data_IF_410650183294
#
_entry.id   IF_410650183294
#
_cell.length_a   1.000
_cell.length_b   1.000
_cell.length_c   1.000
_cell.angle_alpha   90.00
_cell.angle_beta   90.00
_cell.angle_gamma   90.00
#
_symmetry.space_group_name_H-M   'P 1'
#
loop_
_entity.id
_entity.type
_entity.pdbx_description
1 polymer ?
#
# COMPACT_ATOMS: atom_id res chain seq x y z
N UNK A 1 23.10 -4.55 8.08
CA UNK A 1 22.01 -5.63 7.34
C UNK A 1 21.06 -5.68 8.18
N UNK A 2 19.70 -5.84 7.64
CA UNK A 2 18.76 -6.05 9.34
C UNK A 2 18.77 -7.42 9.29
N UNK A 3 18.31 -7.22 10.71
CA UNK A 3 18.27 -8.98 11.48
C UNK A 3 17.15 -9.71 10.86
N UNK A 4 15.94 -8.99 9.74
CA UNK A 4 15.24 -9.92 9.12
C UNK A 4 15.78 -10.34 7.79
N UNK A 5 17.08 -9.43 7.14
CA UNK A 5 17.32 -9.57 5.97
C UNK A 5 18.70 -10.87 6.43
N UNK A 6 18.96 -10.79 7.64
CA UNK A 6 20.05 -11.37 7.62
C UNK A 6 19.43 -12.93 8.12
N UNK A 7 18.58 -12.81 8.59
CA UNK A 7 17.32 -14.56 8.51
C UNK A 7 17.00 -15.33 7.40
N UNK A 8 16.25 -13.77 6.45
CA UNK A 8 15.95 -14.80 5.11
C UNK A 8 17.25 -15.16 4.29
N UNK A 9 18.15 -14.63 4.77
CA UNK A 9 19.92 -15.34 3.89
C UNK A 9 20.08 -16.71 4.61
N UNK A 10 19.65 -16.54 5.97
CA UNK A 10 20.47 -17.81 6.92
C UNK A 10 19.36 -18.95 6.25
N UNK A 11 18.33 -18.25 6.08
CA UNK A 11 17.08 -19.85 5.42
C UNK A 11 17.47 -20.24 4.52
N UNK A 12 17.80 -18.99 3.62
CA UNK A 12 18.18 -19.41 2.24
C UNK A 12 19.42 -20.46 2.03
N UNK A 13 19.97 -20.28 3.15
CA UNK A 13 21.58 -20.85 2.73
C UNK A 13 21.11 -22.40 3.44
N UNK A 14 20.29 -22.35 4.24
CA UNK A 14 20.38 -23.41 5.19
C UNK A 14 19.27 -24.34 4.15
N UNK A 15 17.98 -24.25 3.63
CA UNK A 15 17.75 -24.39 2.30
C UNK A 15 18.56 -25.48 1.10
N UNK A 16 19.18 -24.18 1.01
CA UNK A 16 20.03 -25.08 -0.44
C UNK A 16 20.91 -25.83 0.17
N UNK A 17 21.68 -25.87 1.10
CA UNK A 17 22.32 -26.70 2.66
C UNK A 17 21.71 -28.11 2.09
N UNK A 18 20.35 -27.90 2.57
CA UNK A 18 19.29 -29.39 2.47
C UNK A 18 18.93 -29.72 1.21
N UNK A 19 19.03 -28.71 0.29
CA UNK A 19 18.87 -29.57 -0.84
C UNK A 19 20.23 -30.56 -1.30
N UNK A 20 21.98 -29.76 -0.99
CA UNK A 20 22.46 -30.71 -1.50
C UNK A 20 23.23 -31.35 -0.88
N UNK A 21 22.16 -32.05 0.17
CA UNK A 21 22.44 -33.22 1.15
C UNK A 21 21.38 -34.47 0.62
N UNK A 22 20.09 -33.82 0.10
CA UNK A 22 19.22 -34.36 -0.39
C UNK A 22 19.55 -35.08 -1.91
N UNK A 23 20.58 -34.19 -2.34
CA UNK A 23 20.89 -34.37 -3.97
C UNK A 23 22.31 -35.34 -4.23
N UNK A 24 22.94 -35.68 -2.55
CA UNK A 24 24.17 -36.63 -2.60
C UNK A 24 25.32 -35.52 -2.97
N UNK A 25 25.45 -34.15 -2.78
CA UNK A 25 26.37 -33.28 -3.27
C UNK A 25 27.24 -32.69 -1.99
N UNK A 26 26.58 -33.11 -0.97
CA UNK A 26 27.16 -32.89 0.20
C UNK A 26 26.77 -33.97 1.58
N UNK A 27 27.35 -34.07 2.24
CA UNK A 27 27.43 -35.34 3.22
C UNK A 27 26.78 -34.76 4.26
N UNK A 28 26.50 -33.75 4.62
CA UNK A 28 25.91 -32.70 5.97
C UNK A 28 25.88 -31.03 5.55
N UNK A 29 24.40 -30.62 6.02
CA UNK A 29 24.03 -29.67 5.89
C UNK A 29 25.25 -28.22 6.47
N UNK A 30 26.47 -27.73 6.30
CA UNK A 30 27.40 -26.68 7.27
C UNK A 30 26.05 -25.89 7.52
N UNK A 31 25.28 -25.07 7.12
CA UNK A 31 24.33 -24.08 7.68
C UNK A 31 23.34 -24.33 8.77
N UNK A 32 23.61 -25.65 9.07
CA UNK A 32 22.29 -25.74 10.19
C UNK A 32 22.18 -25.37 11.56
N UNK A 33 23.12 -24.96 12.09
CA UNK A 33 23.97 -23.96 12.82
C UNK A 33 23.71 -22.64 12.82
N UNK A 34 23.22 -22.22 11.88
CA UNK A 34 23.08 -20.39 11.94
C UNK A 34 21.93 -20.26 12.87
N UNK A 35 22.59 -19.51 13.98
CA UNK A 35 21.79 -18.75 14.61
C UNK A 35 20.65 -17.48 13.92
N UNK A 36 19.86 -17.72 14.38
CA UNK A 36 18.54 -16.54 13.96
C UNK A 36 19.07 -15.88 14.53
N UNK A 37 19.04 -14.20 13.97
CA UNK A 37 19.07 -12.84 14.65
C UNK A 37 17.21 -12.81 15.27
N UNK A 38 17.27 -11.93 16.62
CA UNK A 38 16.13 -11.46 17.09
C UNK A 38 15.40 -10.57 16.51
N UNK A 39 14.55 -10.68 15.52
CA UNK A 39 13.63 -9.50 14.60
C UNK A 39 13.04 -9.01 15.82
N UNK A 40 12.58 -8.91 16.57
CA UNK A 40 11.39 -8.33 17.51
C UNK A 40 12.45 -6.89 17.65
N UNK A 41 13.83 -7.14 18.45
CA UNK A 41 14.61 -6.46 18.99
C UNK A 41 15.42 -5.37 17.89
N UNK A 42 15.46 -5.53 16.92
CA UNK A 42 16.38 -5.16 15.37
C UNK A 42 14.61 -4.45 14.50
N UNK A 43 13.38 -3.90 15.24
CA UNK A 43 12.53 -3.40 14.60
C UNK A 43 12.67 -2.21 14.10
N UNK A 44 13.39 -1.82 13.07
CA UNK A 44 13.77 -0.63 11.98
C UNK A 44 12.60 0.37 11.37
N UNK A 45 10.99 -0.17 11.05
CA UNK A 45 10.22 -0.04 10.36
C UNK A 45 8.99 0.15 11.67
N UNK A 46 8.27 1.18 12.17
CA UNK A 46 6.87 0.88 12.82
C UNK A 46 6.02 1.65 11.63
N UNK A 47 4.84 0.86 11.53
CA UNK A 47 4.27 1.37 10.57
C UNK A 47 2.76 2.02 11.05
N UNK A 48 2.59 3.15 10.54
CA UNK A 48 1.42 3.93 11.84
C UNK A 48 0.13 3.60 10.23
N UNK A 49 -1.14 3.60 11.36
CA UNK A 49 -2.12 4.30 10.39
C UNK A 49 -2.73 5.55 10.24
N UNK A 50 -3.49 5.51 9.05
CA UNK A 50 -3.83 6.96 9.47
C UNK A 50 -5.12 7.46 9.88
N UNK A 51 -5.59 8.40 10.67
CA UNK A 51 -7.25 9.01 10.67
C UNK A 51 -7.73 8.98 9.74
N UNK A 52 -9.11 9.22 10.05
CA UNK A 52 -9.89 9.26 8.67
C UNK A 52 -9.76 10.28 8.15
N UNK A 53 -9.51 12.05 8.97
CA UNK A 53 -9.22 12.91 8.69
C UNK A 53 -8.20 12.94 7.77
N UNK A 54 -6.96 12.33 8.27
CA UNK A 54 -5.78 11.93 7.46
C UNK A 54 -5.96 11.46 6.10
N UNK A 55 -6.78 10.68 6.04
CA UNK A 55 -6.84 9.58 5.19
C UNK A 55 -8.06 10.48 3.91
N UNK A 56 -9.08 11.85 4.05
CA UNK A 56 -9.79 12.55 3.30
C UNK A 56 -8.35 13.51 3.09
N UNK A 57 -7.44 13.86 3.68
CA UNK A 57 -6.63 14.79 3.10
C UNK A 57 -6.31 14.53 1.78
N UNK A 58 -5.74 12.88 2.47
CA UNK A 58 -4.93 11.95 1.59
C UNK A 58 -5.51 11.93 0.30
N UNK A 59 -6.85 11.34 0.32
CA UNK A 59 -7.68 11.44 -1.16
C UNK A 59 -8.24 12.73 -1.95
N UNK A 60 -8.20 14.15 -1.10
CA UNK A 60 -8.74 15.29 -1.77
C UNK A 60 -7.33 15.69 -2.29
N UNK A 61 -5.97 15.47 -1.55
CA UNK A 61 -4.62 15.76 -2.68
C UNK A 61 -4.90 14.61 -3.44
N UNK A 62 -5.14 13.45 -3.76
CA UNK A 62 -4.59 12.82 -4.70
C UNK A 62 -5.31 13.36 -5.87
N UNK A 63 -6.65 13.99 -5.72
CA UNK A 63 -7.58 14.57 -6.69
C UNK A 63 -7.47 15.53 -7.39
N UNK A 64 -6.92 16.16 -6.75
CA UNK A 64 -6.25 17.83 -7.20
C UNK A 64 -5.05 17.87 -7.49
N UNK A 65 -3.55 17.31 -6.71
CA UNK A 65 -2.46 17.02 -7.19
C UNK A 65 -2.11 17.06 -8.67
N UNK A 66 -2.87 16.42 -9.88
CA UNK A 66 -2.27 15.86 -11.00
C UNK A 66 -2.80 17.25 -11.66
N UNK A 67 -3.63 17.91 -11.48
CA UNK A 67 -4.26 19.18 -11.83
C UNK A 67 -3.11 20.33 -11.69
N UNK A 68 -3.00 20.80 -10.42
CA UNK A 68 -2.15 21.28 -9.63
C UNK A 68 -0.89 21.16 -9.57
N UNK A 69 -0.38 20.07 -10.39
CA UNK A 69 1.31 20.02 -10.28
C UNK A 69 1.40 20.86 -12.07
N UNK A 70 0.85 21.11 -12.71
CA UNK A 70 0.50 22.08 -13.65
C UNK A 70 0.35 23.66 -13.70
N UNK A 71 0.14 24.17 -12.26
CA UNK A 71 -0.22 25.43 -11.81
C UNK A 71 1.40 25.50 -10.85
N UNK A 72 2.31 25.15 -10.26
CA UNK A 72 3.65 24.81 -10.03
C UNK A 72 3.80 26.56 -10.15
N UNK A 73 4.64 27.11 -9.35
CA UNK A 73 5.58 28.51 -9.35
C UNK A 73 6.91 27.89 -9.46
N UNK A 74 7.51 28.48 -10.65
CA UNK A 74 9.19 28.63 -10.79
C UNK A 74 9.47 29.07 -9.63
N UNK A 75 10.26 28.70 -8.65
CA UNK A 75 12.09 29.26 -8.18
C UNK A 75 13.18 29.31 -8.15
N UNK A 76 13.74 29.96 -8.27
CA UNK A 76 15.21 30.36 -8.65
C UNK A 76 15.80 29.52 -7.43
N UNK A 77 16.45 28.50 -7.71
CA UNK A 77 17.64 27.66 -6.68
C UNK A 77 18.80 28.48 -6.63
N UNK A 78 19.63 28.96 -5.70
CA UNK A 78 20.58 29.55 -5.49
C UNK A 78 21.90 28.43 -5.39
N UNK A 79 22.71 28.35 -6.11
CA UNK A 79 23.72 27.53 -6.05
C UNK A 79 24.45 27.30 -4.51
N UNK A 80 25.14 26.36 -4.01
CA UNK A 80 25.13 26.12 -2.98
C UNK A 80 26.63 26.47 -3.27
N UNK A 81 27.72 27.39 -1.71
CA UNK A 81 28.68 27.55 -2.03
C UNK A 81 29.56 26.42 -2.58
N UNK A 82 30.50 26.81 -3.58
CA UNK A 82 31.41 26.59 -3.97
C UNK A 82 30.47 25.35 -5.57
N UNK A 83 29.16 25.71 -5.86
CA UNK A 83 28.85 24.70 -7.29
C UNK A 83 29.30 25.86 -8.50
N UNK A 84 29.47 25.17 -9.51
CA UNK A 84 29.72 26.10 -10.79
C UNK A 84 28.29 26.83 -11.00
N UNK A 85 28.31 28.05 -11.61
CA UNK A 85 26.69 28.51 -11.90
C UNK A 85 26.50 27.71 -12.82
N UNK A 86 25.33 27.17 -13.15
CA UNK A 86 24.39 26.68 -14.05
C UNK A 86 23.97 27.32 -14.87
N UNK A 87 23.47 27.39 -16.20
CA UNK A 87 22.78 28.36 -17.19
C UNK A 87 21.14 28.84 -16.89
N UNK A 88 20.94 27.48 -16.03
CA UNK A 88 19.53 27.32 -15.64
C UNK A 88 19.42 26.77 -14.56
N UNK A 89 18.97 27.76 -13.38
CA UNK A 89 18.41 27.43 -12.37
C UNK A 89 17.48 27.41 -11.80
N UNK A 90 16.20 27.20 -12.04
CA UNK A 90 15.31 27.06 -11.69
C UNK A 90 14.31 25.84 -11.57
N UNK A 91 13.82 25.68 -10.12
CA UNK A 91 13.48 24.13 -10.21
C UNK A 91 11.81 24.86 -9.65
N UNK A 92 10.81 23.84 -9.60
CA UNK A 92 9.19 24.18 -9.43
C UNK A 92 8.54 24.14 -7.42
N UNK A 93 8.09 24.94 -7.20
CA UNK A 93 7.78 24.90 -5.84
C UNK A 93 7.06 23.52 -5.55
N UNK A 94 6.99 22.80 -4.24
CA UNK A 94 6.54 21.69 -4.15
C UNK A 94 5.13 21.80 -4.17
N UNK A 95 4.13 21.18 -4.56
CA UNK A 95 2.59 20.91 -4.19
C UNK A 95 2.63 20.95 -2.50
N UNK A 96 2.15 21.54 -1.99
CA UNK A 96 1.90 21.23 -0.28
C UNK A 96 0.24 21.34 -0.17
N UNK A 97 0.20 21.15 1.61
CA UNK A 97 -1.28 21.16 1.67
C UNK A 97 -1.66 22.69 1.41
N UNK A 98 -0.75 23.41 1.85
CA UNK A 98 -1.17 25.12 2.02
C UNK A 98 -1.11 25.41 0.38
N UNK A 99 -0.29 25.00 -0.50
CA UNK A 99 -0.38 25.70 -2.01
C UNK A 99 -1.20 25.50 -3.10
N UNK A 100 -1.79 23.69 -2.62
CA UNK A 100 -2.40 23.28 -3.58
C UNK A 100 -3.72 23.91 -4.07
N UNK A 101 -4.42 24.47 -3.93
CA UNK A 101 -5.69 25.51 -4.19
C UNK A 101 -5.12 26.56 -5.15
N UNK A 102 -4.06 26.83 -4.63
CA UNK A 102 -3.38 28.09 -5.36
C UNK A 102 -3.21 27.56 -6.93
N UNK A 103 -2.13 25.94 -6.70
CA UNK A 103 -1.55 25.74 -8.10
C UNK A 103 -3.01 25.20 -8.73
N UNK A 104 -4.17 24.53 -7.73
CA UNK A 104 -5.37 24.42 -8.75
C UNK A 104 -5.87 25.47 -9.76
N UNK A 105 -5.88 26.70 -9.06
CA UNK A 105 -6.59 27.56 -9.93
C UNK A 105 -5.87 28.59 -10.93
N UNK A 106 -4.43 28.46 -10.63
CA UNK A 106 -3.18 28.81 -11.36
C UNK A 106 -3.20 27.52 -13.07
N UNK A 107 -3.39 26.64 -12.46
CA UNK A 107 -3.24 25.32 -13.44
C UNK A 107 -4.81 25.66 -14.63
N UNK A 108 -5.71 25.76 -14.33
CA UNK A 108 -7.13 25.95 -14.47
C UNK A 108 -7.06 27.09 -15.78
N UNK A 109 -6.35 28.15 -15.19
CA UNK A 109 -5.93 30.06 -15.90
C UNK A 109 -5.08 29.39 -17.11
N UNK A 110 -3.92 29.03 -16.71
CA UNK A 110 -3.32 28.14 -17.58
C UNK A 110 -3.49 27.37 -18.60
N UNK A 111 -4.67 26.34 -18.45
CA UNK A 111 -5.10 25.64 -19.26
C UNK A 111 -6.62 25.75 -19.53
N UNK A 112 -6.87 27.17 -19.78
CA UNK A 112 -8.07 27.42 -20.27
C UNK A 112 -8.71 27.68 -21.58
N UNK A 113 -7.91 27.70 -22.32
CA UNK A 113 -7.77 26.74 -23.82
C UNK A 113 -8.12 25.34 -24.16
N UNK A 114 -7.31 24.32 -23.15
CA UNK A 114 -7.26 23.42 -23.08
C UNK A 114 -8.29 22.46 -22.27
N UNK A 115 -9.63 22.48 -22.51
CA UNK A 115 -10.08 21.85 -21.53
C UNK A 115 -10.44 20.01 -21.31
N UNK A 116 -9.82 20.28 -22.46
CA UNK A 116 -9.41 18.16 -22.81
C UNK A 116 -8.46 17.71 -21.86
N UNK A 117 -7.31 18.58 -21.70
CA UNK A 117 -5.61 18.33 -20.90
C UNK A 117 -6.34 18.54 -19.63
N UNK A 118 -7.51 19.54 -18.73
CA UNK A 118 -8.13 19.43 -17.57
C UNK A 118 -8.57 18.33 -17.33
N UNK A 119 -9.62 17.99 -18.29
CA UNK A 119 -10.15 16.75 -17.77
C UNK A 119 -9.90 15.34 -17.83
N UNK A 120 -8.62 15.15 -18.46
CA UNK A 120 -7.43 14.34 -18.13
C UNK A 120 -6.65 14.11 -16.93
N UNK A 121 -6.40 15.23 -16.41
CA UNK A 121 -5.88 15.45 -15.28
C UNK A 121 -6.86 15.28 -13.76
N UNK A 122 -8.03 15.80 -14.04
CA UNK A 122 -9.17 15.38 -12.84
C UNK A 122 -9.44 14.18 -12.73
N UNK A 123 -9.83 13.34 -14.45
CA UNK A 123 -9.87 11.64 -14.57
C UNK A 123 -8.52 10.97 -13.85
N UNK A 124 -7.52 11.73 -14.18
CA UNK A 124 -6.71 10.54 -13.63
C UNK A 124 -6.04 11.09 -11.89
N UNK A 125 -6.51 12.01 -11.21
CA UNK A 125 -6.57 12.42 -9.88
C UNK A 125 -7.77 11.83 -9.20
N UNK A 126 -9.25 11.63 -9.83
CA UNK A 126 -10.22 10.64 -9.33
C UNK A 126 -9.69 9.21 -9.83
N UNK A 127 -8.83 8.61 -10.05
CA UNK A 127 -8.44 7.53 -10.23
C UNK A 127 -7.53 6.95 -9.41
N UNK A 128 -6.77 8.11 -8.71
CA UNK A 128 -5.72 7.81 -8.14
C UNK A 128 -6.11 7.71 -6.45
N UNK A 129 -7.29 8.82 -6.47
CA UNK A 129 -7.96 8.85 -5.07
C UNK A 129 -8.90 7.22 -4.58
N UNK A 130 -9.26 7.06 -6.15
CA UNK A 130 -10.18 5.93 -5.81
C UNK A 130 -9.53 4.39 -5.32
N UNK A 131 -8.05 4.36 -5.78
CA UNK A 131 -6.54 3.33 -5.20
C UNK A 131 -6.75 3.34 -4.04
N UNK A 132 -6.58 4.81 -3.31
CA UNK A 132 -6.75 4.98 -1.66
C UNK A 132 -7.83 4.31 -0.98
N UNK A 133 -8.65 4.95 -1.92
CA UNK A 133 -9.98 4.20 -0.90
C UNK A 133 -10.54 2.89 -1.05
N UNK A 134 -9.97 2.48 -2.07
CA UNK A 134 -9.93 1.17 -2.42
C UNK A 134 -9.35 0.32 -1.19
N UNK A 135 -7.61 0.59 -1.03
CA UNK A 135 -6.74 -0.22 -0.33
C UNK A 135 -7.33 0.23 1.35
N UNK A 136 -7.65 1.29 1.68
CA UNK A 136 -8.06 1.95 2.59
C UNK A 136 -9.52 1.72 3.24
N UNK A 137 -10.12 0.47 2.56
CA UNK A 137 -11.61 0.28 2.81
C UNK A 137 -12.30 -1.24 2.58
N UNK A 138 -10.88 -2.13 2.06
CA UNK A 138 -10.73 -3.56 1.61
C UNK A 138 -9.62 -4.26 2.48
N UNK A 139 -8.69 -3.69 2.72
CA UNK A 139 -7.58 -4.04 2.98
C UNK A 139 -6.45 -4.83 2.21
N UNK A 140 -7.00 -4.62 0.93
CA UNK A 140 -6.28 -5.49 -0.09
C UNK A 140 -4.93 -5.56 0.24
N UNK A 141 -3.95 -6.34 -0.56
CA UNK A 141 -2.75 -5.88 -0.69
C UNK A 141 -2.65 -5.51 -1.80
N UNK A 142 -1.24 -4.48 -2.16
CA UNK A 142 -0.83 -3.48 -3.48
C UNK A 142 -0.79 -4.73 -4.96
N UNK A 143 -0.35 -6.06 -4.81
CA UNK A 143 -0.33 -6.32 -5.71
C UNK A 143 -1.76 -7.34 -6.24
N UNK A 144 -2.74 -7.35 -4.82
CA UNK A 144 -4.08 -8.34 -4.84
C UNK A 144 -4.86 -7.52 -5.75
N UNK A 145 -5.21 -5.96 -5.59
CA UNK A 145 -5.61 -4.98 -6.29
C UNK A 145 -5.37 -4.85 -7.21
N UNK A 146 -4.13 -4.95 -7.59
CA UNK A 146 -3.50 -4.89 -9.72
C UNK A 146 -4.03 -6.09 -10.10
N UNK A 147 -4.53 -6.95 -9.01
CA UNK A 147 -4.77 -8.35 -9.76
C UNK A 147 -6.31 -8.57 -10.45
N UNK A 148 -7.29 -7.99 -9.65
CA UNK A 148 -8.72 -7.86 -9.90
C UNK A 148 -9.01 -7.34 -11.16
N UNK A 149 -10.09 -7.80 -11.76
CA UNK A 149 -10.28 -8.05 -13.30
C UNK A 149 -11.52 -7.56 -12.92
N UNK A 150 -12.58 -6.94 -14.14
CA UNK A 150 -13.90 -6.40 -14.33
C UNK A 150 -14.59 -7.50 -13.88
N UNK A 151 -14.54 -8.83 -14.55
CA UNK A 151 -15.00 -10.52 -14.72
C UNK A 151 -14.72 -10.93 -13.02
N UNK A 152 -14.24 -10.35 -12.47
CA UNK A 152 -13.86 -10.74 -10.64
C UNK A 152 -15.05 -9.86 -9.95
N UNK A 153 -15.03 -8.56 -10.17
CA UNK A 153 -16.12 -7.70 -9.35
C UNK A 153 -17.53 -7.93 -9.92
N UNK A 154 -18.24 -8.03 -8.52
CA UNK A 154 -20.16 -7.41 -8.99
C UNK A 154 -20.32 -6.70 -7.90
N UNK A 155 -20.11 -5.23 -8.79
CA UNK A 155 -20.47 -3.98 -8.43
C UNK A 155 -21.78 -3.72 -8.30
N UNK A 156 -22.91 -4.12 -8.47
CA UNK A 156 -24.35 -4.03 -8.72
C UNK A 156 -24.81 -4.97 -7.30
N UNK A 157 -26.45 -4.56 -7.03
CA UNK A 157 -27.04 -5.08 -6.04
C UNK A 157 -26.69 -5.13 -4.72
N UNK A 158 -27.47 -5.86 -4.31
CA UNK A 158 -27.33 -5.16 -2.25
C UNK A 158 -25.65 -5.74 -2.30
N UNK A 159 -25.28 -6.86 -2.22
CA UNK A 159 -24.22 -7.26 -1.93
C UNK A 159 -22.96 -7.49 -3.00
N UNK A 160 -22.65 -6.24 -2.69
CA UNK A 160 -21.35 -6.07 -3.96
C UNK A 160 -20.11 -6.85 -3.40
N UNK A 161 -19.38 -7.42 -4.16
CA UNK A 161 -17.87 -8.33 -3.75
C UNK A 161 -16.89 -8.35 -5.31
N UNK A 162 -15.71 -8.37 -4.67
CA UNK A 162 -14.95 -8.60 -5.72
C UNK A 162 -14.15 -9.95 -5.67
N UNK A 163 -13.69 -11.19 -6.45
CA UNK A 163 -13.33 -12.37 -5.96
C UNK A 163 -11.74 -12.25 -6.05
N UNK A 164 -10.95 -12.64 -5.56
CA UNK A 164 -9.27 -12.88 -5.79
C UNK A 164 -9.00 -14.12 -6.06
N UNK A 165 -8.55 -14.16 -6.87
CA UNK A 165 -8.20 -15.86 -7.31
C UNK A 165 -6.96 -16.17 -6.67
N UNK A 166 -7.39 -17.83 -6.30
CA UNK A 166 -6.06 -18.20 -5.10
C UNK A 166 -4.49 -17.76 -5.68
N UNK A 167 -3.95 -17.97 -6.87
CA UNK A 167 -2.89 -17.26 -7.49
C UNK A 167 -2.40 -16.20 -7.23
N UNK A 168 -3.21 -15.59 -7.08
CA UNK A 168 -3.06 -13.98 -6.33
C UNK A 168 -3.14 -13.14 -4.80
N UNK A 169 -3.87 -14.63 -4.01
CA UNK A 169 -3.75 -14.47 -2.67
C UNK A 169 -2.30 -15.19 -1.92
N UNK A 170 -1.92 -14.67 -1.25
CA UNK A 170 -0.75 -14.94 -0.66
C UNK A 170 -0.79 -16.59 0.24
N UNK A 171 -1.29 -16.79 0.65
CA UNK A 171 -1.86 -18.14 0.99
C UNK A 171 -2.70 -19.31 -0.27
N UNK A 172 -2.67 -18.52 -0.97
CA UNK A 172 -3.03 -19.62 -2.47
C UNK A 172 -4.55 -20.25 -1.83
N UNK A 173 -5.58 -19.87 -1.23
CA UNK A 173 -6.75 -20.26 -0.87
C UNK A 173 -8.28 -19.49 -1.86
N UNK A 174 -7.61 -18.00 -2.57
CA UNK A 174 -8.86 -17.58 -3.13
C UNK A 174 -9.25 -16.66 -1.76
N UNK A 175 -10.24 -16.14 -2.22
CA UNK A 175 -11.26 -15.12 -1.24
C UNK A 175 -12.65 -13.73 -1.88
N UNK A 176 -13.60 -14.13 -1.52
CA UNK A 176 -14.30 -13.25 -2.08
C UNK A 176 -14.25 -11.77 -0.94
N UNK A 177 -14.17 -10.92 -1.59
CA UNK A 177 -14.01 -9.24 -0.81
C UNK A 177 -15.22 -8.77 -0.32
N UNK A 178 -16.03 -8.69 0.29
CA UNK A 178 -17.51 -7.57 0.25
C UNK A 178 -16.69 -6.10 0.26
N UNK A 179 -17.49 -5.49 -0.71
CA UNK A 179 -17.35 -4.44 -0.58
C UNK A 179 -18.47 -3.02 -0.73
N UNK A 180 -17.98 -2.08 -0.10
CA UNK A 180 -19.10 -1.43 0.94
C UNK A 180 -19.78 -0.56 -0.25
N UNK A 181 -21.07 -0.02 0.44
CA UNK A 181 -21.44 0.62 -1.37
C UNK A 181 -21.40 1.34 -1.89
N UNK A 182 -20.34 2.82 -1.43
CA UNK A 182 -19.97 3.93 -1.58
C UNK A 182 -18.92 3.19 -2.77
N UNK A 183 -17.98 2.46 -2.33
CA UNK A 183 -16.74 2.05 -2.93
C UNK A 183 -17.24 1.42 -4.10
N UNK A 184 -18.04 0.59 -3.87
CA UNK A 184 -18.66 -0.17 -5.64
C UNK A 184 -19.41 0.49 -6.52
N UNK A 185 -20.03 1.63 -6.03
CA UNK A 185 -20.53 2.77 -6.67
C UNK A 185 -19.58 3.48 -7.29
N UNK A 186 -18.43 3.96 -6.79
CA UNK A 186 -17.04 4.74 -7.21
C UNK A 186 -16.41 3.74 -8.59
N UNK A 187 -16.38 2.36 -8.08
CA UNK A 187 -15.36 1.61 -8.82
C UNK A 187 -16.76 1.24 -10.38
N UNK A 188 -18.04 0.99 -10.08
CA UNK A 188 -18.96 1.36 -11.18
C UNK A 188 -18.59 2.55 -12.14
N UNK A 189 -18.99 3.45 -11.34
CA UNK A 189 -18.59 5.09 -12.24
C UNK A 189 -17.19 4.89 -13.04
N UNK A 190 -16.08 4.52 -12.43
CA UNK A 190 -14.83 4.75 -12.99
C UNK A 190 -14.94 3.66 -14.29
N UNK A 191 -15.01 2.47 -14.07
CA UNK A 191 -15.52 1.34 -15.49
C UNK A 191 -16.21 2.38 -16.39
N UNK A 192 -17.37 2.88 -16.03
CA UNK A 192 -18.41 3.42 -17.11
C UNK A 192 -17.44 4.52 -17.93
N UNK A 193 -16.71 5.55 -16.97
CA UNK A 193 -15.60 6.63 -17.56
C UNK A 193 -14.53 6.25 -18.47
N UNK A 194 -14.06 4.64 -17.94
CA UNK A 194 -13.13 4.25 -18.81
C UNK A 194 -13.66 3.43 -20.23
N UNK A 195 -14.84 2.61 -20.07
CA UNK A 195 -15.68 2.25 -20.97
C UNK A 195 -16.10 3.44 -22.19
N UNK A 196 -16.35 4.53 -21.93
CA UNK A 196 -16.72 6.14 -22.70
C UNK A 196 -15.57 6.19 -23.04
N UNK A 197 -14.51 6.46 -22.90
CA UNK A 197 -12.81 6.42 -23.37
C UNK A 197 -12.53 5.59 -24.24
N UNK A 198 -12.79 4.66 -23.98
CA UNK A 198 -12.51 3.24 -25.28
C UNK A 198 -13.39 3.19 -26.30
N UNK A 199 -14.82 3.92 -26.28
CA UNK A 199 -15.72 3.91 -27.41
C UNK A 199 -15.25 5.31 -28.67
N UNK A 200 -15.42 5.92 -27.33
CA UNK A 200 -14.44 7.58 -28.17
C UNK A 200 -13.27 7.06 -29.17
N UNK A 201 -12.35 6.47 -28.40
CA UNK A 201 -10.87 5.56 -28.93
C UNK A 201 -11.35 5.24 -30.32
N UNK A 202 -12.37 3.92 -30.07
CA UNK A 202 -12.91 3.22 -30.93
C UNK A 202 -13.31 4.19 -32.09
N UNK A 203 -14.22 4.83 -31.98
CA UNK A 203 -14.79 5.75 -33.13
C UNK A 203 -13.43 6.74 -34.00
N UNK A 204 -12.96 7.15 -32.98
CA UNK A 204 -11.55 7.95 -33.76
C UNK A 204 -10.47 6.73 -34.68
N UNK A 205 -10.65 5.80 -34.51
CA UNK A 205 -10.29 4.58 -34.84
C UNK A 205 -10.68 3.67 -36.05
N UNK A 206 -11.76 4.37 -36.52
CA UNK A 206 -13.22 3.29 -37.44
C UNK A 206 -12.82 1.97 -36.54
N UNK A 207 -13.06 1.52 -35.56
CA UNK A 207 -13.51 0.01 -34.76
C UNK A 207 -14.29 0.24 -34.34
N UNK A 208 -15.20 -1.11 -33.99
CA UNK A 208 -16.15 -1.67 -33.57
C UNK A 208 -16.34 -1.10 -32.12
N UNK A 209 -17.33 -0.07 -31.91
CA UNK A 209 -17.77 0.21 -30.57
C UNK A 209 -18.05 -0.78 -29.57
N UNK A 210 -16.94 -1.19 -28.38
CA UNK A 210 -17.12 -1.64 -26.92
C UNK A 210 -18.76 -0.94 -26.71
N UNK A 211 -19.58 -2.51 -25.81
CA UNK A 211 -20.82 -2.03 -25.26
C UNK A 211 -20.76 -2.75 -23.61
N UNK A 212 -19.30 -3.48 -23.46
CA UNK A 212 -18.83 -3.55 -21.91
C UNK A 212 -17.10 -3.33 -22.08
N UNK A 213 -16.65 -3.46 -21.08
CA UNK A 213 -15.52 -3.59 -21.04
C UNK A 213 -14.88 -4.68 -21.02
N UNK A 214 -13.88 -5.23 -21.67
CA UNK A 214 -13.51 -6.41 -21.65
C UNK A 214 -12.80 -7.63 -20.44
N UNK A 215 -13.48 -8.67 -20.29
CA UNK A 215 -13.81 -9.03 -18.77
C UNK A 215 -12.49 -8.77 -18.10
N UNK A 216 -11.44 -9.52 -18.84
CA UNK A 216 -9.93 -9.87 -18.39
C UNK A 216 -9.19 -8.42 -18.15
N UNK A 217 -10.21 -7.00 -18.41
CA UNK A 217 -9.50 -6.31 -18.18
C UNK A 217 -9.24 -5.51 -16.28
N UNK A 218 -7.99 -5.08 -16.08
CA UNK A 218 -8.08 -4.73 -14.44
C UNK A 218 -9.16 -3.77 -14.18
N UNK A 219 -9.66 -4.15 -12.92
CA UNK A 219 -10.78 -3.60 -12.55
C UNK A 219 -10.33 -2.26 -12.37
N UNK A 220 -9.01 -1.66 -11.68
CA UNK A 220 -8.44 -0.29 -11.28
C UNK A 220 -6.86 -0.41 -12.18
N UNK A 221 -6.66 0.69 -13.16
CA UNK A 221 -5.38 0.10 -13.61
C UNK A 221 -4.16 1.11 -12.86
N UNK A 222 -3.44 0.15 -12.12
CA UNK A 222 -2.87 1.09 -11.05
C UNK A 222 -1.14 0.95 -11.70
N UNK A 223 -0.26 2.17 -11.52
CA UNK A 223 1.13 1.75 -12.53
C UNK A 223 2.07 1.64 -11.68
N UNK A 224 3.08 1.20 -12.21
CA UNK A 224 4.19 0.93 -11.21
C UNK A 224 4.63 2.55 -10.91
N UNK A 225 4.38 3.58 -11.29
CA UNK A 225 5.17 4.67 -10.18
C UNK A 225 4.46 4.92 -9.06
N UNK A 226 3.49 4.09 -9.29
CA UNK A 226 2.40 4.67 -8.07
C UNK A 226 2.74 4.83 -6.42
N UNK A 227 3.78 4.36 -6.37
CA UNK A 227 4.90 4.33 -4.70
C UNK A 227 5.15 6.08 -5.07
N UNK A 228 6.20 6.59 -6.04
CA UNK A 228 6.47 7.74 -6.17
C UNK A 228 5.25 8.71 -6.30
N UNK A 229 4.06 8.43 -7.17
CA UNK A 229 2.49 9.51 -6.66
C UNK A 229 2.50 9.36 -5.27
N UNK A 230 2.46 8.31 -4.51
CA UNK A 230 1.71 8.25 -2.84
C UNK A 230 2.49 9.06 -2.45
N UNK A 231 3.73 8.85 -2.60
CA UNK A 231 4.78 9.99 -1.71
C UNK A 231 4.53 11.50 -1.54
N UNK A 232 4.38 11.83 -3.22
CA UNK A 232 4.43 13.02 -3.58
C UNK A 232 3.03 13.59 -2.68
N UNK A 233 2.07 12.54 -2.83
CA UNK A 233 -0.08 12.50 -2.03
C UNK A 233 0.48 13.43 -1.07
N UNK A 234 1.14 12.16 -0.45
CA UNK A 234 1.53 12.25 1.23
C UNK A 234 2.23 13.71 1.60
N UNK A 235 2.78 14.15 0.60
CA UNK A 235 3.69 15.67 0.79
C UNK A 235 2.34 16.87 0.54
N UNK A 236 1.91 16.81 -0.32
CA UNK A 236 0.56 17.87 -0.63
C UNK A 236 -0.29 17.56 0.32
N UNK A 237 -0.89 16.22 1.24
CA UNK A 237 -1.43 15.65 2.44
C UNK A 237 -1.10 16.65 3.59
N UNK A 238 -0.05 17.01 3.84
CA UNK A 238 0.91 17.55 4.63
C UNK A 238 1.26 16.48 5.54
N UNK A 239 1.13 15.17 5.10
CA UNK A 239 1.49 13.71 5.95
C UNK A 239 2.84 13.38 5.88
N UNK A 240 3.67 14.12 4.63
CA UNK A 240 5.08 13.45 4.70
C UNK A 240 5.87 15.25 4.45
N UNK A 241 7.01 14.98 4.33
CA UNK A 241 7.97 16.59 4.09
C UNK A 241 9.14 16.04 3.05
N UNK A 242 9.31 16.62 2.22
CA UNK A 242 10.22 16.93 1.58
C UNK A 242 11.87 17.84 2.28
N UNK A 243 12.90 16.47 2.01
CA UNK A 243 14.11 16.88 3.19
C UNK A 243 14.88 16.61 2.16
N UNK A 244 16.37 17.43 2.65
CA UNK A 244 17.83 17.00 1.74
C UNK A 244 18.52 15.73 2.84
N UNK A 245 18.72 15.02 1.84
CA UNK A 245 19.33 13.66 2.08
C UNK A 245 20.37 13.67 1.66
N UNK A 246 21.40 12.72 2.44
CA UNK A 246 22.33 12.24 1.12
C UNK A 246 22.23 10.88 0.97
N UNK A 247 22.58 10.67 -0.29
CA UNK A 247 22.47 9.29 -1.12
C UNK A 247 23.54 8.43 -0.12
N UNK A 248 23.10 7.15 -1.39
CA UNK A 248 24.51 6.04 -1.14
C UNK A 248 26.07 6.12 -1.26
N UNK A 249 25.71 7.09 -2.51
CA UNK A 249 27.68 7.57 -2.82
C UNK A 249 27.52 8.69 -2.08
N UNK A 250 26.78 9.35 -1.46
CA UNK A 250 27.25 10.66 -0.36
C UNK A 250 26.92 11.95 -0.75
N UNK A 251 25.92 11.94 -2.34
CA UNK A 251 26.00 12.80 -2.88
C UNK A 251 24.70 13.54 -2.33
N UNK A 252 24.47 14.67 -2.35
CA UNK A 252 22.98 15.75 -2.27
C UNK A 252 21.70 15.05 -3.15
N UNK A 253 20.59 15.08 -2.18
CA UNK A 253 19.35 13.78 -2.80
C UNK A 253 18.51 14.63 -2.46
N UNK A 254 17.45 14.91 -2.88
CA UNK A 254 15.89 14.75 -2.07
C UNK A 254 15.58 14.04 -1.78
N UNK A 255 15.02 13.66 -0.73
CA UNK A 255 14.30 12.47 -0.19
C UNK A 255 12.55 12.66 0.91
N UNK A 256 11.58 12.25 0.85
CA UNK A 256 10.30 12.24 1.37
C UNK A 256 10.67 11.63 2.49
N UNK A 257 10.51 12.21 3.36
CA UNK A 257 9.96 11.61 4.85
C UNK A 257 9.12 11.70 5.10
N UNK A 258 8.94 10.18 5.40
CA UNK A 258 7.03 10.00 5.99
C UNK A 258 7.04 9.52 7.23
N UNK A 259 7.93 9.62 8.20
CA UNK A 259 7.77 9.50 9.45
C UNK A 259 6.51 10.86 10.50
N UNK A 260 6.25 10.40 11.47
CA UNK A 260 5.30 11.22 12.40
C UNK A 260 6.14 11.51 13.31
N UNK A 261 5.78 12.29 14.00
CA UNK A 261 6.44 12.91 15.45
C UNK A 261 6.29 11.64 16.06
N UNK A 262 5.94 10.76 15.99
CA UNK A 262 6.33 9.35 16.91
C UNK A 262 7.53 8.45 16.01
N UNK A 263 7.87 8.86 14.78
CA UNK A 263 9.06 8.18 14.36
C UNK A 263 8.28 6.89 13.78
N UNK A 264 6.94 6.98 13.30
CA UNK A 264 6.57 6.11 12.39
C UNK A 264 6.14 6.52 11.18
N UNK A 265 6.16 5.69 10.25
CA UNK A 265 6.52 5.73 8.74
C UNK A 265 5.07 5.07 8.09
N UNK A 266 4.57 5.78 6.88
CA UNK A 266 3.85 4.90 6.14
C UNK A 266 3.87 4.81 5.27
N UNK A 267 3.69 3.61 4.58
CA UNK A 267 4.14 3.05 3.39
C UNK A 267 2.88 2.08 2.46
N UNK A 268 2.98 1.81 1.42
CA UNK A 268 1.55 0.87 0.64
C UNK A 268 1.21 -0.25 2.14
N UNK A 269 2.10 -1.28 2.59
CA UNK A 269 1.29 -2.24 3.67
C UNK A 269 0.85 -1.30 4.92
N UNK A 270 0.82 -0.04 5.00
CA UNK A 270 -0.20 1.00 5.77
C UNK A 270 -1.59 1.00 5.75
N UNK A 271 -2.11 0.98 4.41
CA UNK A 271 -3.52 0.84 3.93
C UNK A 271 -3.58 0.15 4.84
N UNK A 272 -3.18 -1.28 4.68
CA UNK A 272 -3.89 -2.34 5.39
C UNK A 272 -3.66 -2.40 6.90
N UNK A 273 -2.78 -1.96 7.47
CA UNK A 273 -2.89 -1.83 8.33
C UNK A 273 -3.93 -0.23 9.52
N UNK A 274 -3.82 0.61 8.35
CA UNK A 274 -4.93 1.59 8.59
C UNK A 274 -6.43 1.21 8.66
N UNK A 275 -7.11 0.17 7.96
CA UNK A 275 -8.14 -0.80 7.51
C UNK A 275 -8.68 -1.67 8.86
N UNK A 276 -7.32 -2.25 9.20
CA UNK A 276 -7.97 -2.78 10.70
C UNK A 276 -7.71 -1.75 11.57
N UNK A 277 -7.16 -1.16 11.71
CA UNK A 277 -7.32 -0.04 12.64
C UNK A 277 -8.44 0.56 12.77
N UNK A 278 -8.54 1.46 11.31
CA UNK A 278 -10.66 1.72 11.47
C UNK A 278 -11.36 0.76 12.25
N UNK A 279 -11.24 -0.60 11.37
CA UNK A 279 -12.70 -1.66 12.50
C UNK A 279 -12.17 -1.34 14.12
N UNK A 280 -11.43 -1.59 13.83
CA UNK A 280 -11.00 -1.87 15.52
C UNK A 280 -11.59 -0.52 16.44
N UNK A 281 -11.58 0.41 15.83
CA UNK A 281 -11.97 1.93 16.26
C UNK A 281 -13.29 1.89 16.16
N UNK A 282 -13.87 1.15 15.22
CA UNK A 282 -15.56 1.08 15.06
C UNK A 282 -15.94 -0.05 15.75
N UNK A 283 -15.37 -0.51 16.96
CA UNK A 283 -15.72 -1.54 17.63
C UNK A 283 -15.87 -2.84 17.00
N UNK A 284 -15.26 -3.14 15.64
CA UNK A 284 -15.60 -4.21 14.83
C UNK A 284 -14.36 -5.63 16.23
N UNK A 285 -15.38 -6.80 16.06
CA UNK A 285 -15.04 -7.70 16.72
C UNK A 285 -13.34 -8.19 15.99
N UNK A 286 -12.38 -8.74 17.05
CA UNK A 286 -11.30 -9.52 16.30
C UNK A 286 -11.34 -10.51 15.51
N UNK A 287 -12.51 -11.49 15.41
CA UNK A 287 -12.23 -12.46 14.51
C UNK A 287 -12.92 -12.05 13.17
N UNK A 288 -13.78 -11.05 13.36
CA UNK A 288 -14.98 -10.21 12.28
C UNK A 288 -13.10 -9.55 11.41
N UNK A 289 -12.57 -8.90 12.51
CA UNK A 289 -11.40 -8.40 11.56
C UNK A 289 -10.38 -8.93 10.58
N UNK A 290 -10.25 -10.18 11.32
CA UNK A 290 -9.35 -11.75 11.12
C UNK A 290 -9.71 -11.70 9.91
N UNK A 291 -10.88 -12.33 9.93
CA UNK A 291 -11.89 -12.73 8.38
C UNK A 291 -11.78 -11.64 7.01
N UNK A 292 -12.38 -10.78 7.76
CA UNK A 292 -12.06 -9.75 6.56
C UNK A 292 -10.39 -9.51 6.20
N UNK A 293 -9.80 -9.55 7.10
CA UNK A 293 -8.36 -9.51 6.86
C UNK A 293 -7.74 -10.47 5.91
N UNK A 294 -8.41 -11.94 5.87
CA UNK A 294 -7.66 -12.78 5.32
C UNK A 294 -6.18 -12.87 5.81
N UNK A 295 -5.94 -13.33 7.06
CA UNK A 295 -4.76 -13.16 7.97
C UNK A 295 -5.21 -15.08 8.05
N UNK A 296 -4.20 -16.04 7.89
CA UNK A 296 -4.01 -17.31 7.84
C UNK A 296 -3.72 -17.59 9.48
N UNK A 297 -4.47 -18.00 10.56
CA UNK A 297 -4.09 -18.20 11.44
C UNK A 297 -2.77 -19.31 11.41
N UNK A 298 -1.96 -19.00 12.54
CA UNK A 298 -1.22 -19.05 13.03
C UNK A 298 -0.87 -19.39 14.14
N UNK A 299 -2.24 -19.80 14.42
CA UNK A 299 -1.78 -20.51 16.49
C UNK A 299 -3.42 -20.51 17.47
N UNK A 300 -4.76 -20.55 16.76
CA UNK A 300 -5.74 -19.94 17.97
C UNK A 300 -6.66 -21.06 16.93
N UNK A 301 -7.32 -22.16 17.38
CA UNK A 301 -8.29 -23.29 17.78
C UNK A 301 -9.69 -22.40 17.27
N UNK A 302 -9.83 -20.95 17.15
CA UNK A 302 -11.30 -20.28 16.31
C UNK A 302 -11.64 -20.52 15.27
N UNK A 303 -10.61 -21.00 14.54
CA UNK A 303 -11.28 -21.33 12.73
C UNK A 303 -12.10 -22.73 12.54
N UNK A 304 -12.29 -23.57 13.90
CA UNK A 304 -13.06 -23.70 13.80
C UNK A 304 -14.64 -24.46 14.61
N UNK A 305 -14.48 -23.03 15.18
CA UNK A 305 -16.01 -23.10 15.86
C UNK A 305 -17.19 -21.77 15.26
N UNK A 306 -16.67 -20.86 14.09
CA UNK A 306 -17.72 -20.11 13.79
C UNK A 306 -17.72 -20.44 12.31
N UNK A 307 -19.10 -20.68 11.74
CA UNK A 307 -19.01 -20.69 10.94
C UNK A 307 -19.28 -18.99 10.04
N UNK A 308 -18.12 -18.88 9.60
CA UNK A 308 -17.85 -17.35 8.66
C UNK A 308 -19.38 -16.50 7.96
N UNK A 309 -20.33 -17.99 7.40
CA UNK A 309 -21.20 -17.45 7.14
C UNK A 309 -22.61 -16.47 7.61
N UNK A 310 -22.34 -16.64 9.19
CA UNK A 310 -23.14 -16.34 10.14
C UNK A 310 -22.48 -14.82 10.60
N UNK A 311 -21.32 -14.53 10.21
CA UNK A 311 -20.65 -13.46 10.33
C UNK A 311 -21.01 -12.37 9.60
N UNK A 312 -21.51 -11.10 9.97
CA UNK A 312 -21.86 -9.85 9.27
C UNK A 312 -20.88 -8.95 9.12
N UNK A 313 -20.18 -9.33 7.82
CA UNK A 313 -18.64 -9.17 7.18
C UNK A 313 -18.95 -7.46 7.03
N UNK A 314 -20.58 -7.51 6.03
CA UNK A 314 -21.34 -5.87 5.85
C UNK A 314 -21.42 -5.20 6.45
N UNK A 315 -22.25 -5.47 7.78
CA UNK A 315 -22.54 -4.54 8.75
C UNK A 315 -20.77 -3.73 9.41
N UNK A 316 -20.12 -4.64 9.28
CA UNK A 316 -18.50 -4.33 10.18
C UNK A 316 -18.23 -3.01 9.01
N UNK A 317 -18.54 -3.79 7.54
CA UNK A 317 -17.67 -2.52 6.88
C UNK A 317 -18.62 -1.44 6.78
N UNK A 318 -19.76 -1.33 6.81
CA UNK A 318 -20.70 -0.17 6.95
C UNK A 318 -20.23 0.89 8.59
N UNK A 319 -19.50 0.17 9.24
CA UNK A 319 -19.27 1.07 10.33
C UNK A 319 -17.93 1.91 9.77
N UNK A 320 -17.24 1.65 8.76
CA UNK A 320 -16.24 2.47 8.82
C UNK A 320 -16.57 3.80 8.12
N UNK A 321 -15.63 4.94 8.58
CA UNK A 321 -15.84 6.79 7.63
C UNK A 321 -16.35 6.57 6.31
N UNK A 322 -16.81 7.17 6.11
CA UNK A 322 -17.07 7.46 4.75
C UNK A 322 -15.90 8.10 3.85
N UNK A 323 -15.79 8.07 2.84
CA UNK A 323 -14.67 8.62 1.73
C UNK A 323 -15.06 9.28 0.62
N UNK A 324 -15.94 10.07 0.47
CA UNK A 324 -16.10 10.48 -0.24
C UNK A 324 -15.33 11.11 -1.42
N UNK A 325 -15.36 10.84 -2.58
CA UNK A 325 -15.18 11.04 -3.78
C UNK A 325 -15.71 12.14 -4.64
N UNK A 326 -15.07 13.46 -4.08
CA UNK A 326 -15.46 14.66 -4.72
C UNK A 326 -15.98 14.77 -6.37
N UNK A 327 -17.12 14.28 -6.86
CA UNK A 327 -17.65 15.30 -8.63
C UNK A 327 -18.12 16.71 -7.95
N UNK A 328 -18.41 17.00 -6.83
CA UNK A 328 -19.31 18.57 -6.61
C UNK A 328 -18.40 19.35 -5.86
N UNK A 329 -17.34 19.98 -5.95
CA UNK A 329 -16.41 21.19 -5.74
C UNK A 329 -17.16 22.73 -4.88
N UNK A 330 -17.84 22.60 -4.71
CA UNK A 330 -18.39 23.87 -4.05
C UNK A 330 -18.94 23.96 -2.67
N UNK A 331 -19.65 23.12 -2.07
CA UNK A 331 -20.33 22.90 -1.06
C UNK A 331 -19.17 22.54 0.24
N UNK A 332 -18.12 22.52 0.11
CA UNK A 332 -17.93 21.79 2.02
C UNK A 332 -16.72 22.55 2.06
N UNK A 333 -16.24 23.76 1.36
CA UNK A 333 -15.39 24.93 1.85
C UNK A 333 -15.95 25.55 2.52
N UNK A 334 -17.42 26.31 2.55
CA UNK A 334 -18.21 27.39 2.64
C UNK A 334 -19.37 26.72 4.15
N UNK A 335 -18.89 25.66 4.59
CA UNK A 335 -19.53 24.83 5.88
C UNK A 335 -18.90 24.90 6.82
N UNK A 336 -17.54 25.83 6.77
CA UNK A 336 -16.74 26.01 8.26
C UNK A 336 -16.28 26.90 8.77
N UNK A 337 -17.24 28.02 8.39
CA UNK A 337 -16.88 29.60 7.96
C UNK A 337 -17.97 30.12 9.25
N UNK A 338 -19.10 29.22 9.84
CA UNK A 338 -20.06 30.36 10.69
C UNK A 338 -21.02 29.28 11.51
N UNK A 339 -21.15 29.46 12.71
CA UNK A 339 -21.72 29.31 13.69
C UNK A 339 -21.17 29.44 15.18
N UNK A 340 -20.95 29.75 16.22
CA UNK A 340 -20.54 29.65 17.73
C UNK A 340 -21.73 30.29 17.86
N UNK A 341 -22.26 29.42 19.25
CA UNK A 341 -23.19 29.16 20.29
C UNK A 341 -24.59 28.34 19.89
N UNK A 342 -25.34 27.66 20.73
CA UNK A 342 -25.06 27.73 22.29
C UNK A 342 -25.63 26.39 22.68
N UNK A 343 -25.69 25.88 23.87
CA UNK A 343 -25.61 24.41 24.27
C UNK A 343 -27.13 24.11 24.96
N UNK A 344 -27.01 22.58 25.10
CA UNK A 344 -28.28 22.11 25.15
C UNK A 344 -28.10 20.24 25.11
N UNK A 345 -27.93 19.91 26.76
CA UNK A 345 -27.88 19.03 27.14
C UNK A 345 -27.64 17.74 26.30
N UNK A 346 -26.54 17.10 26.92
CA UNK A 346 -26.14 15.14 26.84
C UNK A 346 -27.24 14.30 27.59
N UNK A 347 -26.83 12.77 26.89
CA UNK A 347 -26.81 11.92 27.57
C UNK A 347 -25.83 11.47 27.88
N UNK A 348 -25.28 10.69 28.64
CA UNK A 348 -24.27 10.14 29.13
C UNK A 348 -23.58 8.99 28.42
N UNK A 349 -22.97 9.17 27.54
CA UNK A 349 -21.71 7.64 27.75
C UNK A 349 -20.46 7.92 28.25
N UNK A 350 -20.04 6.23 28.85
CA UNK A 350 -19.15 6.19 29.18
C UNK A 350 -17.72 6.22 28.87
N UNK A 351 -16.71 7.10 28.99
CA UNK A 351 -15.35 6.84 28.38
C UNK A 351 -15.00 5.75 28.51
N UNK A 352 -13.58 5.39 27.96
CA UNK A 352 -12.79 4.23 28.09
C UNK A 352 -11.31 4.44 27.58
N UNK A 353 -10.85 5.26 28.38
CA UNK A 353 -9.32 5.15 28.34
C UNK A 353 -9.07 5.32 29.77
N UNK A 354 -8.18 4.17 30.42
CA UNK A 354 -7.41 4.25 31.24
C UNK A 354 -5.82 5.02 31.30
N UNK A 355 -5.51 5.86 31.83
CA UNK A 355 -4.12 6.08 31.66
C UNK A 355 -3.48 4.91 32.22
N UNK A 356 -2.11 4.66 31.98
CA UNK A 356 -1.14 3.72 32.39
C UNK A 356 -0.74 5.14 33.61
N UNK A 357 -0.80 4.50 34.96
CA UNK A 357 -0.34 5.21 36.02
C UNK A 357 0.74 4.36 35.97
N UNK A 358 1.71 5.10 35.91
CA UNK A 358 3.24 4.70 36.86
C UNK A 358 2.96 4.02 37.67
N UNK A 359 3.65 3.00 37.83
CA UNK A 359 3.83 2.31 38.71
C UNK A 359 5.21 2.91 39.65
N UNK A 360 5.62 3.62 40.35
CA UNK A 360 6.70 3.90 41.12
C UNK A 360 7.16 2.77 41.91
N UNK A 361 8.34 2.12 41.58
CA UNK A 361 8.82 1.27 42.25
C UNK A 361 9.19 1.48 44.12
N UNK A 362 8.47 1.09 44.73
CA UNK A 362 8.86 1.56 46.51
C UNK A 362 9.25 -0.15 47.13
N UNK A 363 10.83 0.02 46.98
CA UNK A 363 11.09 -1.34 48.12
C UNK A 363 10.78 -1.28 49.00
N UNK A 364 10.61 -2.18 49.32
CA UNK A 364 9.91 -2.79 50.91
C UNK A 364 10.22 -4.54 51.09
N UNK A 365 11.52 -4.20 51.98
CA UNK A 365 12.32 -5.30 52.43
C UNK A 365 11.28 -6.10 53.46
N UNK A 366 11.01 -7.20 53.81
CA UNK A 366 11.20 -8.06 55.51
C UNK A 366 11.09 -9.19 55.01
N UNK A 367 12.68 -10.12 54.88
CA UNK A 367 13.07 -10.49 56.41
C UNK A 367 12.46 -11.89 57.16
N UNK A 368 13.16 -12.88 56.10
CA UNK A 368 13.27 -14.09 56.98
C UNK A 368 12.64 -15.17 57.66
N UNK A 369 12.26 -16.11 57.46
CA UNK A 369 12.00 -16.89 58.37
C UNK A 369 12.67 -18.22 57.89
N UNK A 370 13.47 -19.18 58.09
CA UNK A 370 14.46 -20.31 57.86
C UNK A 370 13.15 -22.04 58.43
N UNK A 371 14.01 -22.68 57.93
CA UNK A 371 13.93 -24.31 57.98
C UNK A 371 12.79 -25.07 57.27
N UNK A 372 12.57 -26.24 56.31
CA UNK A 372 13.68 -27.18 56.89
C UNK A 372 13.74 -28.36 55.45
N UNK A 373 14.57 -29.24 55.47
CA UNK A 373 14.91 -29.84 54.52
C UNK A 373 14.39 -31.61 54.83
N UNK A 374 14.65 -32.21 53.61
CA UNK A 374 14.56 -33.69 52.92
C UNK A 374 13.34 -34.78 52.26
N UNK A 375 13.62 -35.32 51.85
CA UNK A 375 14.07 -35.42 50.26
C UNK A 375 13.40 -36.80 49.39
N UNK A 376 13.92 -37.02 48.32
CA UNK A 376 13.76 -37.94 47.24
C UNK A 376 12.66 -38.37 47.00
N UNK A 377 12.37 -38.78 45.69
CA UNK A 377 11.82 -39.14 44.53
C UNK A 377 11.79 -38.97 43.41
N UNK A 378 11.93 -40.28 42.48
CA UNK A 378 13.00 -40.18 41.33
C UNK A 378 12.45 -39.46 39.82
N UNK A 379 13.60 -39.83 38.84
CA UNK A 379 13.53 -39.17 37.50
C UNK A 379 12.99 -40.19 36.82
N UNK A 380 11.56 -39.88 35.84
CA UNK A 380 11.06 -40.65 34.53
C UNK A 380 11.39 -40.63 33.59
N UNK A 381 12.03 -41.63 33.22
CA UNK A 381 13.07 -42.54 31.37
C UNK A 381 12.09 -41.58 30.59
N UNK A 382 12.51 -41.31 29.63
CA UNK A 382 11.94 -40.91 28.44
C UNK A 382 12.14 -42.48 27.23
N UNK A 383 11.14 -43.04 26.88
CA UNK A 383 10.77 -43.76 25.92
C UNK A 383 11.33 -43.59 24.41
N UNK A 384 12.36 -44.08 23.78
CA UNK A 384 12.31 -43.94 22.47
C UNK A 384 10.78 -44.54 21.78
N UNK A 385 10.57 -43.35 20.44
CA UNK A 385 9.86 -44.19 19.58
C UNK A 385 10.65 -44.83 18.83
N UNK A 386 10.85 -46.63 17.86
CA UNK A 386 11.08 -46.49 16.88
C UNK A 386 10.76 -46.56 15.40
N UNK A 387 11.62 -46.75 14.31
CA UNK A 387 11.53 -46.22 13.09
C UNK A 387 10.91 -47.92 12.75
N UNK A 388 9.59 -47.80 12.18
CA UNK A 388 9.48 -48.90 10.72
C UNK A 388 9.20 -48.10 9.66
N UNK A 389 9.79 -48.32 8.81
CA UNK A 389 9.00 -48.53 6.90
C UNK A 389 8.16 -49.24 6.78
N UNK A 390 7.04 -48.63 5.67
CA UNK A 390 6.71 -48.96 5.12
C UNK A 390 5.72 -48.22 4.11
N UNK A 391 5.55 -47.86 2.89
CA UNK A 391 6.17 -48.72 1.79
C UNK A 391 5.93 -47.50 0.35
N UNK A 392 6.90 -47.83 -0.24
CA UNK A 392 7.06 -47.40 -1.95
C UNK A 392 5.94 -47.98 -2.64
N UNK A 393 5.34 -47.81 -3.41
CA UNK A 393 4.49 -47.77 -4.87
C UNK A 393 3.56 -47.03 -4.65
N UNK A 394 3.11 -45.89 -5.56
CA UNK A 394 2.44 -45.61 -6.34
C UNK A 394 2.46 -44.18 -6.83
N UNK A 395 3.35 -43.94 -8.12
CA UNK A 395 3.09 -43.15 -9.43
C UNK A 395 3.97 -42.89 -10.28
N UNK A 396 4.41 -43.96 -11.12
CA UNK A 396 5.37 -43.40 -12.38
C UNK A 396 4.00 -42.85 -13.14
N UNK A 397 4.88 -41.27 -14.06
CA UNK A 397 3.84 -41.08 -14.58
C UNK A 397 4.04 -39.10 -14.46
N UNK A 398 4.88 -38.66 -15.25
CA UNK A 398 4.71 -37.12 -15.82
C UNK A 398 6.18 -36.34 -15.67
N UNK A 399 7.16 -37.05 -16.51
CA UNK A 399 8.28 -36.51 -16.96
C UNK A 399 8.06 -35.47 -18.13
N UNK A 400 7.88 -34.37 -17.87
CA UNK A 400 8.10 -33.07 -18.75
C UNK A 400 8.60 -31.91 -18.04
N UNK A 401 9.75 -31.60 -17.64
CA UNK A 401 10.29 -30.70 -17.71
C UNK A 401 9.75 -29.17 -16.76
N UNK A 402 10.03 -29.09 -15.50
CA UNK A 402 9.97 -27.79 -15.14
C UNK A 402 11.52 -27.61 -13.92
N UNK A 403 12.18 -26.95 -13.88
CA UNK A 403 13.76 -26.54 -13.47
C UNK A 403 13.45 -26.22 -11.72
N UNK A 404 13.93 -26.87 -10.82
CA UNK A 404 13.90 -26.63 -9.11
C UNK A 404 14.57 -25.36 -9.06
N UNK A 405 14.32 -24.49 -8.93
CA UNK A 405 14.68 -23.14 -8.41
C UNK A 405 14.26 -21.80 -8.77
N UNK A 406 12.85 -21.41 -8.69
CA UNK A 406 12.68 -20.21 -8.89
C UNK A 406 11.67 -20.05 -7.58
N UNK A 407 12.48 -19.42 -6.53
CA UNK A 407 11.73 -19.05 -5.65
C UNK A 407 12.97 -17.73 -4.73
N UNK A 408 12.02 -16.65 -5.03
CA UNK A 408 12.67 -15.62 -4.25
C UNK A 408 13.76 -14.60 -5.00
N UNK A 409 13.37 -14.43 -6.09
CA UNK A 409 13.73 -13.17 -6.92
C UNK A 409 13.14 -12.74 -7.77
N UNK A 410 12.75 -11.56 -7.49
CA UNK A 410 11.71 -10.56 -9.11
C UNK A 410 13.06 -10.51 -10.17
N UNK A 411 12.94 -11.30 -10.98
CA UNK A 411 13.51 -10.95 -12.46
C UNK A 411 12.89 -10.28 -13.13
N UNK A 412 13.24 -9.04 -13.57
CA UNK A 412 12.90 -8.31 -14.49
C UNK A 412 12.19 -9.31 -16.01
N UNK A 413 10.98 -8.94 -16.05
CA UNK A 413 11.03 -9.36 -17.36
C UNK A 413 10.57 -8.21 -18.64
N UNK A 414 11.61 -7.56 -19.12
CA UNK A 414 11.46 -7.36 -20.04
C UNK A 414 10.57 -7.77 -21.03
N UNK A 415 9.40 -7.45 -21.52
CA UNK A 415 8.36 -7.62 -22.65
C UNK A 415 7.36 -7.03 -22.93
N UNK A 416 7.25 -6.09 -23.68
CA UNK A 416 7.69 -5.27 -25.11
C UNK A 416 6.90 -3.76 -25.34
N UNK A 417 7.48 -3.14 -26.47
CA UNK A 417 6.99 -2.12 -26.67
C UNK A 417 5.34 -2.03 -27.07
N UNK A 418 4.63 -0.95 -26.70
CA UNK A 418 2.84 -1.05 -27.40
C UNK A 418 3.32 0.55 -27.73
N UNK A 419 3.26 1.03 -29.40
CA UNK A 419 3.49 1.69 -29.69
C UNK A 419 2.34 3.08 -29.61
N UNK A 420 1.88 3.90 -28.66
CA UNK A 420 0.99 4.93 -28.65
C UNK A 420 1.56 6.03 -28.23
N UNK A 421 0.93 7.25 -28.59
CA UNK A 421 1.96 8.20 -28.10
C UNK A 421 2.23 9.35 -26.71
N UNK A 422 3.44 8.80 -25.90
CA UNK A 422 3.47 9.32 -24.59
C UNK A 422 3.54 10.51 -24.70
N UNK A 423 2.60 11.10 -23.64
CA UNK A 423 2.91 12.63 -22.93
C UNK A 423 4.26 12.40 -21.85
N UNK A 424 5.07 13.04 -22.43
CA UNK A 424 6.17 13.11 -21.82
C UNK A 424 5.92 14.28 -20.09
N UNK A 425 5.49 13.25 -19.27
CA UNK A 425 5.88 13.58 -17.79
C UNK A 425 7.29 14.24 -17.79
N UNK A 426 7.38 15.58 -17.64
CA UNK A 426 9.18 15.99 -17.28
C UNK A 426 9.17 15.79 -16.42
N UNK A 427 10.89 14.82 -17.34
CA UNK A 427 11.63 14.20 -16.71
C UNK A 427 12.75 15.43 -16.23
N UNK A 428 12.60 15.26 -14.73
CA UNK A 428 13.98 15.86 -13.79
C UNK A 428 15.34 14.81 -14.58
N UNK A 429 16.12 15.99 -15.34
CA UNK A 429 17.27 14.83 -15.63
C UNK A 429 18.13 16.22 -15.34
N UNK A 430 18.74 15.33 -14.10
CA UNK A 430 19.97 16.43 -13.55
C UNK A 430 21.20 15.57 -13.62
N UNK A 431 21.65 14.71 -14.42
CA UNK A 431 23.33 14.40 -14.83
C UNK A 431 23.84 14.19 -16.39
N UNK A 432 24.92 14.86 -16.61
CA UNK A 432 25.51 14.55 -17.82
C UNK A 432 25.36 15.09 -18.95
N UNK A 433 25.95 16.27 -19.24
CA UNK A 433 26.29 17.15 -20.16
C UNK A 433 27.43 16.11 -21.36
N UNK A 434 27.01 16.40 -22.57
CA UNK A 434 27.95 16.98 -23.53
C UNK A 434 27.03 16.88 -25.41
N UNK A 435 27.20 17.96 -25.49
CA UNK A 435 27.79 18.79 -26.73
C UNK A 435 26.05 17.30 -28.09
N UNK A 436 25.30 18.69 -28.49
CA UNK A 436 25.28 19.04 -29.35
C UNK A 436 24.68 20.87 -29.99
N UNK A 437 25.08 21.97 -30.43
CA UNK A 437 24.80 22.85 -31.15
C UNK A 437 24.36 22.47 -32.63
N UNK A 438 22.69 23.05 -32.58
CA UNK A 438 23.29 23.86 -34.31
C UNK A 438 22.00 23.43 -35.01
N UNK A 439 21.27 24.84 -35.51
CA UNK A 439 20.32 24.95 -36.90
C UNK A 439 18.92 23.85 -36.37
N UNK A 440 17.81 24.18 -37.27
CA UNK A 440 17.51 25.21 -38.24
C UNK A 440 16.18 25.82 -38.37
N UNK A 441 15.45 26.44 -38.08
CA UNK A 441 14.97 27.97 -39.00
C UNK A 441 14.42 27.45 -40.22
N UNK A 442 12.99 27.62 -40.41
CA UNK A 442 12.09 28.18 -41.94
C UNK A 442 11.46 26.68 -42.51
N UNK A 443 10.47 26.49 -42.59
CA UNK A 443 9.76 26.42 -44.40
C UNK A 443 8.22 26.03 -44.52
N UNK A 444 7.69 27.59 -44.53
CA UNK A 444 6.02 27.59 -44.86
C UNK A 444 5.87 26.83 -45.88
N UNK A 445 4.88 26.07 -46.08
CA UNK A 445 3.92 25.73 -47.21
C UNK A 445 2.57 24.91 -46.61
#
# INVERSE_FOLDING_TARGET
>A
MSARTRNTYALSWCAFGNWCVDTGRLVSNPFTRLGRANERADRRRHRRALSADELRRLIDAAQRRPLAEQGRTPVKVEPADGEPKKRANWTYEPVTLENIAECDAKARDRLKEKPKVVAQLEALGRRRALIYKALALTGLRANELRSLTVSASTLDGDEPYATLAPENEKARRGADIPLRSDLAADLARHLAERLREAQEGAIRERRPMPARMPAESPLIVVTSEWLRVLELDLVAAGLARRVRAKDRKGADCWRIDKRDERGRTFDMHAFRTTFNSLLAGAGVPLTTRRILMRHAAEGITDEHYADTKLIDLRGALDRLPELALSDEREANVQAADGTYGDAGAAPNHPRPYPRQLERESQRNSAASRSDERAPNAPRGERKPLSAADKSEHLRRGANRGRKAGDGIRTHDVQLGKDDRPSLRLARDATTKGCDLQGMLVFAAS
#
